data_IF_840303404353
#
_entry.id   IF_840303404353
#
_cell.length_a   1.000
_cell.length_b   1.000
_cell.length_c   1.000
_cell.angle_alpha   90.00
_cell.angle_beta   90.00
_cell.angle_gamma   90.00
#
_symmetry.space_group_name_H-M   'P 1'
#
loop_
_entity.id
_entity.type
_entity.pdbx_description
1 polymer ?
#
# COMPACT_ATOMS: atom_id res chain seq x y z
N UNK A 1 -17.61 7.25 -5.41
CA UNK A 1 -17.02 5.77 -4.21
C UNK A 1 -18.17 4.68 -3.91
N UNK A 2 -17.60 3.60 -4.23
CA UNK A 2 -18.62 2.27 -3.79
C UNK A 2 -18.47 1.98 -2.52
N UNK A 3 -19.34 2.30 -1.64
CA UNK A 3 -19.62 2.25 -0.26
C UNK A 3 -19.76 0.94 0.15
N UNK A 4 -20.40 0.43 -0.64
CA UNK A 4 -20.22 -1.38 -0.63
C UNK A 4 -19.56 -2.11 -0.59
N UNK A 5 -18.68 -1.88 -1.36
CA UNK A 5 -17.28 -2.74 -1.68
C UNK A 5 -16.59 -2.28 0.00
N UNK A 6 -16.45 -1.04 0.27
CA UNK A 6 -15.83 -0.74 1.40
C UNK A 6 -16.92 -1.39 2.56
N UNK A 7 -18.16 -1.06 2.89
CA UNK A 7 -18.34 -1.77 3.98
C UNK A 7 -18.09 -3.21 4.05
N UNK A 8 -18.29 -4.41 3.03
CA UNK A 8 -17.92 -4.95 2.70
C UNK A 8 -16.28 -5.51 3.89
N UNK A 9 -15.47 -5.04 2.51
CA UNK A 9 -14.43 -5.37 3.16
C UNK A 9 -13.65 -4.72 4.56
N UNK A 10 -14.42 -4.15 5.32
CA UNK A 10 -14.37 -3.94 6.49
C UNK A 10 -15.56 -4.15 7.52
N UNK A 11 -16.38 -5.62 7.03
CA UNK A 11 -16.93 -6.02 7.82
C UNK A 11 -16.54 -6.83 9.43
N UNK A 12 -17.24 -6.48 10.65
CA UNK A 12 -16.47 -7.24 12.10
C UNK A 12 -16.46 -8.77 12.05
N UNK A 13 -17.09 -9.86 10.86
CA UNK A 13 -16.76 -10.93 10.37
C UNK A 13 -15.32 -11.30 10.91
N UNK A 14 -15.22 -12.88 11.67
CA UNK A 14 -13.60 -13.48 11.20
C UNK A 14 -13.56 -13.49 9.85
N UNK A 15 -14.59 -13.77 9.01
CA UNK A 15 -14.02 -14.52 7.63
C UNK A 15 -12.89 -12.93 7.12
N UNK A 16 -12.17 -13.62 6.17
CA UNK A 16 -10.65 -12.55 5.20
C UNK A 16 -11.48 -11.50 4.43
N UNK A 17 -11.04 -10.43 3.85
CA UNK A 17 -11.52 -9.87 3.42
C UNK A 17 -11.08 -10.40 1.38
N UNK A 18 -12.14 -10.77 1.15
CA UNK A 18 -12.07 -11.17 -0.42
C UNK A 18 -10.95 -10.18 -1.17
N UNK A 19 -10.09 -11.10 -2.01
CA UNK A 19 -8.99 -10.61 -2.29
C UNK A 19 -9.12 -9.26 -3.56
N UNK A 20 -10.37 -9.63 -4.26
CA UNK A 20 -10.94 -8.76 -5.39
C UNK A 20 -11.43 -7.46 -4.84
N UNK A 21 -12.08 -7.06 -3.48
CA UNK A 21 -12.12 -6.34 -2.76
C UNK A 21 -11.12 -5.38 -2.68
N UNK A 22 -9.77 -5.31 -2.50
CA UNK A 22 -8.67 -4.60 -2.45
C UNK A 22 -8.38 -4.21 -3.65
N UNK A 23 -8.35 -4.55 -4.45
CA UNK A 23 -8.38 -4.52 -6.53
C UNK A 23 -9.24 -3.25 -6.84
N UNK A 24 -10.31 -3.18 -5.92
CA UNK A 24 -12.04 -2.74 -6.73
C UNK A 24 -11.63 -1.37 -5.77
N UNK A 25 -11.50 -1.59 -4.58
CA UNK A 25 -11.48 -0.26 -3.76
C UNK A 25 -9.91 0.91 -4.48
N UNK A 26 -9.02 -0.29 -4.55
CA UNK A 26 -7.44 0.66 -5.55
C UNK A 26 -7.68 1.07 -6.83
N UNK A 27 -8.74 0.87 -7.86
CA UNK A 27 -9.22 1.21 -8.58
C UNK A 27 -10.04 2.19 -8.34
N UNK A 28 -10.89 2.27 -7.38
CA UNK A 28 -12.16 3.42 -6.97
C UNK A 28 -11.28 4.86 -6.94
N UNK A 29 -9.89 4.41 -5.64
CA UNK A 29 -9.28 5.26 -5.27
C UNK A 29 -8.52 5.97 -6.70
N UNK A 30 -7.75 5.32 -7.45
CA UNK A 30 -7.40 6.03 -9.12
C UNK A 30 -8.41 6.91 -9.50
N UNK A 31 -9.07 6.40 -9.38
CA UNK A 31 -10.06 7.67 -10.23
C UNK A 31 -10.00 8.87 -10.40
N UNK A 32 -9.77 9.75 -9.28
CA UNK A 32 -9.95 10.66 -8.64
C UNK A 32 -9.15 11.04 -7.34
N UNK A 33 -8.15 11.87 -7.16
CA UNK A 33 -7.76 12.08 -5.97
C UNK A 33 -8.97 12.69 -5.09
N UNK A 34 -9.97 13.63 -5.36
CA UNK A 34 -11.18 13.90 -4.68
C UNK A 34 -12.04 12.18 -4.14
N UNK A 35 -12.03 11.17 -4.80
CA UNK A 35 -12.50 10.07 -4.96
C UNK A 35 -11.28 9.20 -3.53
N UNK A 36 -9.92 9.57 -3.61
CA UNK A 36 -8.87 9.13 -3.17
C UNK A 36 -9.16 9.50 -1.30
N UNK A 37 -9.11 10.88 -1.42
CA UNK A 37 -9.72 11.34 0.00
C UNK A 37 -10.67 10.94 0.46
N UNK A 38 -12.35 10.93 -0.37
CA UNK A 38 -13.21 10.24 0.23
C UNK A 38 -13.18 8.82 0.91
N UNK A 39 -12.27 7.88 0.54
CA UNK A 39 -12.43 6.46 0.66
C UNK A 39 -11.36 6.63 2.26
N UNK A 40 -10.51 7.47 2.00
CA UNK A 40 -9.67 7.69 3.22
C UNK A 40 -10.07 8.32 4.33
N UNK A 41 -11.04 9.40 4.00
CA UNK A 41 -12.09 9.61 5.22
C UNK A 41 -13.10 8.78 5.64
N UNK A 42 -13.47 7.51 5.21
CA UNK A 42 -14.34 6.55 5.86
C UNK A 42 -13.48 5.87 6.16
N UNK A 43 -12.79 5.31 5.95
CA UNK A 43 -11.40 4.13 6.56
C UNK A 43 -11.14 4.76 7.95
N UNK A 44 -10.63 6.17 8.20
CA UNK A 44 -10.76 6.94 9.46
C UNK A 44 -11.71 7.01 10.33
N UNK A 45 -13.09 7.35 9.62
CA UNK A 45 -14.41 7.33 10.60
C UNK A 45 -14.44 5.98 11.15
N UNK A 46 -13.95 5.05 9.91
CA UNK A 46 -14.42 4.04 10.62
C UNK A 46 -13.53 3.50 11.74
N UNK A 47 -12.52 3.58 11.39
CA UNK A 47 -11.09 3.26 12.86
C UNK A 47 -11.69 3.62 13.88
N UNK A 48 -12.32 5.23 13.89
CA UNK A 48 -12.71 5.76 15.11
C UNK A 48 -13.88 5.35 15.98
N UNK A 49 -15.04 5.16 15.12
CA UNK A 49 -16.06 4.95 15.75
C UNK A 49 -16.22 3.60 16.16
N UNK A 50 -15.64 2.30 15.61
CA UNK A 50 -15.66 0.57 15.62
C UNK A 50 -14.57 0.48 16.67
N UNK A 51 -15.05 0.18 17.62
CA UNK A 51 -14.18 -0.47 18.63
C UNK A 51 -14.42 -2.29 18.59
N UNK A 52 -14.24 -2.61 17.15
CA UNK A 52 -14.03 -3.93 16.77
C UNK A 52 -12.44 -4.45 16.24
N UNK A 53 -11.70 -5.42 16.74
CA UNK A 53 -10.19 -5.76 16.34
C UNK A 53 -10.65 -5.96 15.15
N UNK A 54 -11.42 -7.18 14.90
CA UNK A 54 -11.56 -7.31 13.04
C UNK A 54 -11.61 -6.18 12.09
N UNK A 55 -12.55 -5.18 12.82
CA UNK A 55 -13.05 -4.09 11.75
C UNK A 55 -11.64 -3.01 11.78
N UNK A 56 -10.63 -3.06 13.19
CA UNK A 56 -9.74 -2.11 12.98
C UNK A 56 -8.52 -2.89 12.08
N UNK A 57 -8.37 -3.69 11.79
CA UNK A 57 -7.69 -4.67 11.41
C UNK A 57 -7.79 -4.47 10.03
N UNK A 58 -9.27 -4.81 8.90
CA UNK A 58 -9.80 -5.00 8.06
C UNK A 58 -9.40 -3.91 7.48
N UNK A 59 -9.76 -2.51 7.88
CA UNK A 59 -9.79 -0.84 7.91
C UNK A 59 -7.95 -0.88 7.66
N UNK A 60 -7.09 -1.39 8.64
CA UNK A 60 -5.77 -0.77 8.29
C UNK A 60 -5.04 -1.96 6.90
N UNK A 61 -5.81 -3.01 6.74
CA UNK A 61 -5.43 -4.06 5.70
C UNK A 61 -5.63 -3.34 4.71
N UNK A 62 -6.66 -2.48 4.52
CA UNK A 62 -7.51 -1.87 3.10
C UNK A 62 -6.50 -0.76 2.62
N UNK A 63 -6.11 0.10 3.74
CA UNK A 63 -5.35 1.26 3.55
C UNK A 63 -4.08 0.59 3.25
N UNK A 64 -3.29 -0.27 3.84
CA UNK A 64 -2.05 -0.66 3.44
C UNK A 64 -2.30 -1.22 2.27
N UNK A 65 -3.06 -1.97 1.46
CA UNK A 65 -3.22 -2.65 0.30
C UNK A 65 -3.55 -1.36 -0.94
N UNK A 66 -4.20 -0.40 -0.30
CA UNK A 66 -4.83 0.81 -1.53
C UNK A 66 -3.20 1.34 -1.61
N UNK A 67 -2.37 2.13 -0.82
CA UNK A 67 -1.36 2.62 -0.56
C UNK A 67 -0.20 1.60 -1.81
N UNK A 68 -0.31 0.41 -1.07
CA UNK A 68 0.56 -0.28 -1.70
C UNK A 68 0.64 -0.02 -3.66
N UNK A 69 -0.83 -0.07 -4.10
CA UNK A 69 -0.93 -0.20 -5.44
C UNK A 69 -1.28 1.04 -6.09
N UNK A 70 0.05 0.08 -7.17
CA UNK A 70 0.31 1.39 -8.48
C UNK A 70 -0.42 1.90 -9.49
N UNK A 71 -1.78 2.00 -9.21
CA UNK A 71 -2.68 1.86 -10.31
C UNK A 71 -3.10 3.35 -9.30
N UNK A 72 -3.20 3.63 -7.80
CA UNK A 72 -3.50 4.71 -7.26
C UNK A 72 -2.54 6.01 -7.16
N UNK A 73 -1.09 5.62 -8.69
CA UNK A 73 -0.08 6.41 -8.53
C UNK A 73 0.27 7.30 -7.15
N UNK A 74 -0.04 6.85 -6.33
CA UNK A 74 0.49 7.64 -5.03
C UNK A 74 -0.39 8.70 -4.75
N UNK A 75 -1.61 8.71 -5.14
CA UNK A 75 -2.63 9.73 -5.13
C UNK A 75 -3.05 9.31 -3.62
N UNK A 76 -3.34 8.06 -3.19
CA UNK A 76 -4.07 7.68 -1.90
C UNK A 76 -2.81 7.27 -0.89
N UNK A 77 -1.67 7.13 -1.05
CA UNK A 77 -0.62 7.91 0.04
C UNK A 77 -0.62 8.97 0.24
N UNK A 78 -0.70 9.95 -0.95
CA UNK A 78 -0.16 11.36 -0.01
C UNK A 78 -1.60 11.80 0.73
N UNK A 79 -3.20 11.13 0.03
CA UNK A 79 -3.98 11.71 0.96
C UNK A 79 -3.97 11.20 2.43
N UNK A 80 -3.46 9.93 2.60
CA UNK A 80 -3.63 9.31 4.15
C UNK A 80 -2.23 10.79 4.31
N UNK A 81 -0.99 10.65 4.41
CA UNK A 81 -0.01 11.11 5.23
C UNK A 81 0.15 12.67 5.04
N UNK A 82 -0.86 13.56 4.11
CA UNK A 82 -1.13 14.74 4.44
C UNK A 82 -2.37 15.30 5.14
N UNK A 83 -2.92 14.67 6.10
CA UNK A 83 -4.25 14.39 7.00
C UNK A 83 -3.78 13.98 7.75
N UNK A 84 -3.23 15.10 9.34
CA UNK A 84 -2.98 14.34 10.23
C UNK A 84 -3.70 14.10 11.17
N UNK A 85 -5.08 13.63 11.01
CA UNK A 85 -6.13 13.05 11.50
C UNK A 85 -5.73 11.49 10.88
N UNK A 86 -5.67 11.25 9.97
CA UNK A 86 -5.92 9.99 9.11
C UNK A 86 -4.23 9.03 9.72
N UNK A 87 -3.05 10.13 10.14
CA UNK A 87 -2.02 10.15 10.27
C UNK A 87 -2.10 9.25 12.36
N UNK A 88 -2.87 9.91 12.54
CA UNK A 88 -3.08 9.98 14.28
C UNK A 88 -4.27 8.99 14.61
N UNK A 89 -5.04 8.58 13.52
CA UNK A 89 -5.99 7.45 14.06
C UNK A 89 -4.92 5.82 13.66
N UNK A 90 -4.25 5.62 12.44
CA UNK A 90 -3.56 4.41 12.35
C UNK A 90 -2.48 4.49 13.95
N UNK A 91 -1.94 5.75 14.17
CA UNK A 91 -0.61 5.91 15.14
C UNK A 91 -1.83 5.02 16.42
N UNK A 92 -2.78 5.63 16.77
CA UNK A 92 -3.65 5.24 17.60
C UNK A 92 -3.96 3.64 17.69
N UNK A 93 -4.11 3.07 16.58
CA UNK A 93 -4.04 1.85 16.56
C UNK A 93 -2.78 0.83 16.89
N UNK A 94 -1.72 1.50 17.02
CA UNK A 94 -0.34 0.73 17.33
C UNK A 94 -0.33 0.42 18.96
N UNK A 95 -1.29 1.38 19.67
CA UNK A 95 -1.46 0.80 21.01
C UNK A 95 -2.95 0.66 21.40
N UNK A 96 -3.64 -0.25 20.32
CA UNK A 96 -4.57 -0.54 20.47
C UNK A 96 -4.64 -2.06 21.17
N UNK A 97 -5.65 -1.63 22.89
CA UNK A 97 -5.52 -2.90 23.90
C UNK A 97 -6.87 -2.75 24.71
N UNK A 98 -7.54 -3.78 24.82
CA UNK A 98 -8.73 -4.62 25.58
C UNK A 98 -8.30 -5.78 26.22
N UNK A 99 -9.13 -5.80 27.31
CA UNK A 99 -9.71 -7.03 27.73
C UNK A 99 -9.17 -8.61 26.72
N UNK A 100 -8.39 -10.00 27.32
CA UNK A 100 -8.24 -10.35 26.58
C UNK A 100 -9.51 -11.24 26.05
N UNK A 101 -9.37 -11.80 25.06
CA UNK A 101 -10.26 -13.18 24.17
C UNK A 101 -10.12 -14.17 24.81
N UNK A 102 -11.75 -14.55 24.99
CA UNK A 102 -11.71 -15.99 26.16
C UNK A 102 -11.00 -17.03 25.01
N UNK A 103 -10.80 -17.16 24.41
CA UNK A 103 -10.05 -18.29 23.36
C UNK A 103 -8.76 -17.97 22.79
N UNK A 104 -8.85 -16.37 22.02
CA UNK A 104 -7.57 -15.95 21.16
C UNK A 104 -6.70 -14.65 22.65
N UNK A 105 -6.91 -14.62 23.39
CA UNK A 105 -6.52 -13.76 24.37
C UNK A 105 -6.26 -12.68 23.59
N UNK A 106 -4.50 -12.31 23.84
CA UNK A 106 -3.96 -10.92 23.27
C UNK A 106 -4.30 -11.02 21.84
N UNK A 107 -4.10 -12.15 21.16
CA UNK A 107 -3.55 -12.29 19.87
C UNK A 107 -4.57 -11.02 18.57
N UNK A 108 -6.11 -11.24 18.80
CA UNK A 108 -6.79 -9.95 17.87
C UNK A 108 -6.15 -8.18 18.18
N UNK A 109 -5.67 -7.87 19.22
CA UNK A 109 -5.01 -6.58 19.64
C UNK A 109 -3.51 -7.00 18.64
N UNK A 110 -3.26 -7.75 18.67
CA UNK A 110 -1.52 -7.61 18.70
C UNK A 110 -1.31 -7.66 16.87
N UNK A 111 -2.96 -8.47 16.46
CA UNK A 111 -2.62 -8.52 15.19
C UNK A 111 -2.86 -6.67 14.23
N UNK A 112 -3.73 -5.83 15.01
CA UNK A 112 -3.93 -4.45 14.94
C UNK A 112 -2.85 -4.00 14.69
N UNK A 113 -2.51 -4.25 15.51
CA UNK A 113 -0.69 -3.39 16.20
C UNK A 113 -0.09 -3.26 14.96
N UNK A 114 0.23 -5.06 14.42
CA UNK A 114 1.02 -5.35 13.44
C UNK A 114 0.34 -4.53 11.87
N UNK A 115 -0.60 -4.69 11.89
CA UNK A 115 -1.32 -4.22 10.64
C UNK A 115 -1.28 -2.54 10.54
N UNK A 116 -1.31 -1.79 11.48
CA UNK A 116 -1.19 -0.24 11.65
C UNK A 116 0.39 -0.29 11.49
N UNK A 117 1.32 -0.47 11.94
CA UNK A 117 3.00 -0.40 11.59
C UNK A 117 3.23 -1.01 10.29
N UNK A 118 2.65 -1.71 9.45
CA UNK A 118 2.69 -2.57 7.96
C UNK A 118 2.25 -1.14 7.55
N UNK A 119 0.34 -0.41 8.02
CA UNK A 119 0.09 0.71 6.95
C UNK A 119 0.56 1.52 7.03
N UNK A 120 1.10 2.29 8.48
CA UNK A 120 2.47 3.55 8.16
C UNK A 120 3.30 3.28 7.65
N UNK A 121 3.95 2.26 7.34
CA UNK A 121 4.91 1.85 6.36
C UNK A 121 4.83 1.92 5.08
N UNK A 122 3.83 1.12 4.49
CA UNK A 122 3.01 1.50 3.18
C UNK A 122 2.58 3.16 3.22
N UNK A 123 2.36 3.29 3.66
CA UNK A 123 1.87 5.02 3.82
C UNK A 123 3.55 5.86 3.62
N UNK A 124 4.47 5.52 3.86
CA UNK A 124 5.75 6.23 3.94
C UNK A 124 6.83 6.16 2.90
N UNK A 125 6.77 4.19 2.63
CA UNK A 125 7.55 3.94 1.90
C UNK A 125 7.70 4.48 0.30
N UNK A 126 9.08 5.04 0.27
CA UNK A 126 9.06 5.23 -1.72
C UNK A 126 8.71 4.25 -2.23
N UNK A 127 8.07 3.84 -2.81
CA UNK A 127 7.79 3.32 -4.04
C UNK A 127 8.54 3.68 -5.35
N UNK A 128 9.44 2.66 -5.37
CA UNK A 128 10.29 3.82 -6.72
C UNK A 128 9.56 3.12 -7.77
N UNK A 129 8.90 4.27 -8.55
CA UNK A 129 8.85 4.02 -9.87
C UNK A 129 9.25 3.57 -10.52
N UNK A 130 8.65 2.36 -11.04
CA UNK A 130 9.36 2.14 -12.33
C UNK A 130 9.05 2.17 -13.54
N UNK A 131 9.81 3.55 -13.67
CA UNK A 131 9.93 4.61 -14.37
C UNK A 131 11.46 4.70 -14.80
N UNK A 132 12.12 3.54 -14.36
CA UNK A 132 13.68 3.91 -14.38
C UNK A 132 14.20 2.65 -15.22
N UNK A 133 13.37 1.52 -16.00
CA UNK A 133 14.12 0.61 -16.82
C UNK A 133 14.75 1.49 -18.36
N UNK A 134 15.40 3.05 -18.22
CA UNK A 134 15.90 4.03 -19.10
C UNK A 134 17.60 2.97 -19.41
N UNK A 135 17.76 1.76 -18.80
CA UNK A 135 19.07 1.21 -19.47
C UNK A 135 18.89 0.82 -20.45
N UNK A 136 19.53 1.82 -21.94
CA UNK A 136 19.48 0.97 -22.89
C UNK A 136 20.77 0.12 -23.47
N UNK A 137 20.24 -0.69 -24.34
CA UNK A 137 21.64 -1.78 -24.72
C UNK A 137 22.56 -1.26 -25.01
N UNK A 138 23.83 -1.63 -24.34
CA UNK A 138 25.30 -1.75 -24.14
C UNK A 138 25.32 -2.27 -25.77
N UNK A 139 26.51 -1.79 -26.90
CA UNK A 139 26.66 -2.73 -27.45
C UNK A 139 28.07 -3.26 -26.78
N UNK A 140 27.63 -4.55 -26.36
CA UNK A 140 29.15 -5.30 -26.37
C UNK A 140 28.84 -6.08 -27.11
N UNK A 141 29.87 -7.10 -27.72
CA UNK A 141 30.37 -8.21 -28.48
C UNK A 141 29.69 -8.85 -29.94
N UNK A 142 30.66 -8.24 -30.81
CA UNK A 142 30.64 -9.64 -32.14
C UNK A 142 32.51 -9.07 -32.13
N UNK A 143 33.13 -10.48 -31.38
CA UNK A 143 33.88 -11.56 -31.78
C UNK A 143 34.47 -11.19 -33.65
N UNK A 144 36.03 -11.87 -33.25
CA UNK A 144 36.69 -11.22 -34.35
C UNK A 144 36.53 -11.77 -35.54
N UNK A 145 37.59 -11.01 -36.91
CA UNK A 145 38.26 -11.70 -37.50
C UNK A 145 39.28 -10.63 -37.98
N UNK A 146 40.91 -10.81 -38.32
CA UNK A 146 41.50 -11.89 -38.90
C UNK A 146 42.17 -10.96 -40.16
N UNK A 147 43.17 -10.33 -40.42
CA UNK A 147 44.00 -10.31 -40.88
C UNK A 147 44.29 -9.01 -40.87
N UNK A 148 45.48 -7.87 -41.34
CA UNK A 148 46.54 -8.66 -41.68
C UNK A 148 47.15 -7.58 -42.89
N UNK A 149 48.79 -7.26 -42.23
CA UNK A 149 49.99 -6.37 -43.65
C UNK A 149 50.18 -5.29 -43.46
N UNK A 150 51.10 -4.74 -43.37
CA UNK A 150 51.95 -3.56 -44.19
C UNK A 150 51.57 -2.52 -43.50
N UNK A 151 52.48 -1.34 -43.73
CA UNK A 151 53.75 -1.22 -43.59
C UNK A 151 54.13 0.34 -43.20
N UNK A 152 55.42 0.56 -42.79
CA UNK A 152 55.79 2.13 -41.95
C UNK A 152 56.01 3.17 -42.54
N UNK A 153 55.86 4.28 -41.88
CA UNK A 153 56.35 5.51 -42.83
C UNK A 153 56.72 6.76 -41.14
N UNK A 154 57.82 7.68 -41.58
CA UNK A 154 58.51 8.31 -41.24
C UNK A 154 57.64 9.39 -41.00
N UNK A 155 58.03 10.76 -40.30
CA UNK A 155 56.99 11.81 -40.07
C UNK A 155 57.56 12.56 -38.77
#
# INVERSE_FOLDING_TARGET
MDRNALSRATEASDSPTPGYLYVDIAKSAAASPTASLEIVQYLIRRLKTKNNPNVKFKCLKVITKTAESAVTRGHFKRAVAQDPSAVAAIKECLQFRGPPDPVRGDQPYQKVQEAAKEALEAVYSDSPSSSDAGAGPGPGTYAGIGGGGISGSYG
#
